data_IF_542456483945
#
_entry.id   IF_542456483945
#
_cell.length_a   1.000
_cell.length_b   1.000
_cell.length_c   1.000
_cell.angle_alpha   90.00
_cell.angle_beta   90.00
_cell.angle_gamma   90.00
#
_symmetry.space_group_name_H-M   'P 1'
#
loop_
_entity.id
_entity.type
_entity.pdbx_description
1 polymer ?
#
# COMPACT_ATOMS: atom_id res chain seq x y z
N UNK A 1 24.09 -4.72 16.78
CA UNK A 1 23.01 -3.85 17.54
C UNK A 1 22.11 -3.38 16.17
N UNK A 2 21.01 -3.85 16.63
CA UNK A 2 19.89 -3.14 15.37
C UNK A 2 19.74 -2.07 15.37
N UNK A 3 20.32 -1.17 15.06
CA UNK A 3 20.23 0.54 14.91
C UNK A 3 18.80 0.77 14.61
N UNK A 4 18.82 0.28 13.33
CA UNK A 4 17.91 1.29 12.15
C UNK A 4 16.17 0.53 12.59
N UNK A 5 16.01 -1.07 13.55
CA UNK A 5 14.48 -1.61 14.08
C UNK A 5 14.46 -0.46 15.09
N UNK A 6 15.42 -0.43 15.99
CA UNK A 6 15.79 0.41 17.20
C UNK A 6 14.72 1.48 17.14
N UNK A 7 15.41 2.03 15.95
CA UNK A 7 15.17 3.56 15.03
C UNK A 7 13.80 3.92 15.07
N UNK A 8 13.76 2.85 14.56
CA UNK A 8 11.85 2.64 13.48
C UNK A 8 10.90 2.68 15.03
N UNK A 9 11.47 1.79 15.90
CA UNK A 9 10.40 1.41 16.77
C UNK A 9 10.46 2.62 17.84
N UNK A 10 11.89 3.13 17.87
CA UNK A 10 11.47 4.61 18.96
C UNK A 10 11.10 5.66 18.27
N UNK A 11 10.66 6.09 17.11
CA UNK A 11 10.12 6.55 16.25
C UNK A 11 8.50 6.73 16.18
N UNK A 12 8.16 5.42 16.06
CA UNK A 12 6.75 4.77 16.60
C UNK A 12 6.17 5.17 17.57
N UNK A 13 7.12 4.96 18.53
CA UNK A 13 7.04 4.93 20.01
C UNK A 13 6.83 6.53 20.39
N UNK A 14 7.86 7.22 20.01
CA UNK A 14 7.75 8.76 20.17
C UNK A 14 6.61 9.75 19.67
N UNK A 15 5.98 8.70 18.83
CA UNK A 15 4.27 9.91 18.02
C UNK A 15 3.91 9.34 18.77
N UNK A 16 3.10 9.91 19.75
CA UNK A 16 1.74 9.93 19.93
C UNK A 16 0.52 9.54 19.26
N UNK A 17 0.80 8.54 18.33
CA UNK A 17 0.04 8.29 16.95
C UNK A 17 -1.06 7.56 17.34
N UNK A 18 -1.00 6.67 18.34
CA UNK A 18 -2.13 5.82 18.25
C UNK A 18 -2.20 4.40 17.39
N UNK A 19 -1.26 4.71 16.98
CA UNK A 19 -0.99 3.22 15.49
C UNK A 19 -0.90 2.04 16.00
N UNK A 20 -1.66 1.35 15.90
CA UNK A 20 -1.36 -0.15 16.11
C UNK A 20 -0.40 -0.94 15.29
N UNK A 21 0.32 -0.73 15.71
CA UNK A 21 1.80 -2.03 14.73
C UNK A 21 1.19 -3.22 14.88
N UNK A 22 0.73 -4.17 13.84
CA UNK A 22 0.08 -5.62 14.24
C UNK A 22 1.68 -6.51 14.16
N UNK A 23 2.95 -5.65 13.20
CA UNK A 23 4.27 -6.60 13.03
C UNK A 23 5.23 -5.47 12.35
N UNK A 24 6.32 -6.32 12.77
CA UNK A 24 7.57 -5.02 12.34
C UNK A 24 8.27 -6.18 12.38
N UNK A 25 8.97 -6.48 10.97
CA UNK A 25 10.04 -7.44 10.43
C UNK A 25 11.10 -7.08 9.50
N UNK A 26 12.48 -7.43 9.98
CA UNK A 26 13.19 -7.01 8.69
C UNK A 26 13.38 -7.40 7.27
N UNK A 27 13.96 -6.96 6.45
CA UNK A 27 13.46 -7.31 4.85
C UNK A 27 14.85 -7.48 4.60
N UNK A 28 15.51 -8.19 3.30
CA UNK A 28 16.51 -8.27 2.61
C UNK A 28 16.78 -6.35 1.92
N UNK A 29 17.94 -6.19 2.49
CA UNK A 29 19.00 -4.93 1.73
C UNK A 29 18.38 -4.03 2.95
N UNK A 30 19.00 -4.11 4.52
CA UNK A 30 18.36 -3.00 5.62
C UNK A 30 17.01 -2.57 5.63
N UNK A 31 16.27 -3.38 5.03
CA UNK A 31 15.01 -2.76 4.78
C UNK A 31 14.05 -3.30 6.23
N UNK A 32 13.18 -2.46 6.72
CA UNK A 32 11.83 -2.90 7.68
C UNK A 32 10.60 -2.80 6.55
N UNK A 33 9.97 -3.80 6.91
CA UNK A 33 8.03 -3.83 6.38
C UNK A 33 7.49 -3.85 7.90
N UNK A 34 6.29 -3.13 8.03
CA UNK A 34 5.62 -2.71 9.10
C UNK A 34 4.04 -2.84 8.59
N UNK A 35 3.60 -3.88 9.66
CA UNK A 35 2.15 -4.01 8.87
C UNK A 35 1.70 -3.56 9.87
N UNK A 36 -0.01 -2.97 9.71
CA UNK A 36 -0.73 -1.70 10.16
C UNK A 36 -2.16 -2.66 10.21
N UNK A 37 -3.13 -2.57 11.08
CA UNK A 37 -4.35 -2.71 10.96
C UNK A 37 -5.43 -2.15 9.83
N UNK A 38 -4.80 -0.83 9.46
CA UNK A 38 -6.25 -0.26 8.81
C UNK A 38 -4.61 0.86 7.68
N UNK A 39 -5.46 0.90 6.57
CA UNK A 39 -5.33 1.71 5.15
C UNK A 39 -4.67 3.31 6.23
N UNK A 40 -5.73 3.82 6.94
CA UNK A 40 -5.00 4.76 7.67
C UNK A 40 -4.15 5.19 8.33
N UNK A 41 -3.88 4.08 9.23
CA UNK A 41 -2.72 3.76 9.97
C UNK A 41 -1.30 3.96 9.26
N UNK A 42 -1.18 3.01 7.83
CA UNK A 42 -0.43 3.32 7.15
C UNK A 42 -0.07 4.30 6.47
N UNK A 43 -0.73 5.03 6.34
CA UNK A 43 -0.62 6.37 5.22
C UNK A 43 -0.36 7.33 6.82
N UNK A 44 -1.05 7.67 7.96
CA UNK A 44 -0.11 8.49 9.03
C UNK A 44 1.19 7.93 9.36
N UNK A 45 1.43 6.40 9.49
CA UNK A 45 3.08 6.10 9.29
C UNK A 45 3.55 6.78 8.29
N UNK A 46 3.49 6.55 6.84
CA UNK A 46 4.20 6.77 6.19
C UNK A 46 4.47 8.44 6.04
N UNK A 47 3.58 9.16 6.00
CA UNK A 47 3.52 10.46 6.14
C UNK A 47 4.16 11.22 7.34
N UNK A 48 4.66 10.68 8.83
CA UNK A 48 5.63 10.54 9.65
C UNK A 48 7.15 10.18 9.17
N UNK A 49 7.25 9.35 9.15
CA UNK A 49 8.54 8.72 8.43
C UNK A 49 9.21 9.53 7.26
N UNK A 50 8.35 9.90 6.79
CA UNK A 50 8.83 10.49 5.41
C UNK A 50 9.22 12.02 5.96
N UNK A 51 8.49 12.46 6.82
CA UNK A 51 8.55 14.04 6.90
C UNK A 51 10.09 13.85 8.08
N UNK A 52 9.87 12.93 8.59
CA UNK A 52 11.34 12.58 9.78
C UNK A 52 12.54 12.42 9.28
N UNK A 53 12.66 11.59 8.19
CA UNK A 53 13.64 10.37 7.71
C UNK A 53 13.79 10.17 6.22
N UNK A 54 13.00 10.96 5.55
CA UNK A 54 12.72 11.03 4.01
C UNK A 54 13.73 11.13 3.70
N UNK A 55 14.91 11.86 3.82
CA UNK A 55 16.36 11.74 3.16
C UNK A 55 17.12 10.69 3.00
N UNK A 56 16.82 10.05 4.19
CA UNK A 56 17.76 9.16 4.09
C UNK A 56 17.06 7.44 4.02
N UNK A 57 16.12 7.55 4.07
CA UNK A 57 15.26 6.67 3.89
C UNK A 57 14.27 6.55 3.16
N UNK A 58 13.78 5.44 2.08
CA UNK A 58 12.66 5.50 1.06
C UNK A 58 11.70 4.61 1.61
N UNK A 59 10.89 5.54 1.84
CA UNK A 59 9.39 5.36 2.65
C UNK A 59 8.21 4.94 1.22
N UNK A 60 7.88 3.48 1.52
CA UNK A 60 6.69 3.30 0.47
C UNK A 60 5.82 1.67 0.78
N UNK A 61 4.31 2.59 0.49
CA UNK A 61 3.67 1.22 0.64
C UNK A 61 3.67 0.45 -0.71
N UNK A 62 3.30 -0.97 0.00
CA UNK A 62 3.85 -2.15 -1.15
C UNK A 62 2.87 -1.77 -2.36
N UNK A 63 2.42 -1.60 -3.45
CA UNK A 63 1.05 -1.57 -3.87
C UNK A 63 1.32 -3.65 -5.11
N UNK A 64 0.24 -3.92 -4.88
CA UNK A 64 0.34 -5.14 -5.93
C UNK A 64 0.58 -4.96 -7.13
N UNK A 65 1.31 -6.27 -7.50
CA UNK A 65 2.25 -6.30 -8.65
C UNK A 65 1.89 -7.13 -9.74
N UNK A 66 1.10 -6.37 -10.44
CA UNK A 66 0.19 -6.72 -11.77
C UNK A 66 -1.35 -7.23 -10.81
N UNK A 67 -1.92 -6.07 -10.58
CA UNK A 67 -3.17 -6.63 -10.12
C UNK A 67 -4.06 -7.82 -11.30
N UNK A 68 -4.43 -9.15 -11.08
CA UNK A 68 -4.99 -9.76 -11.98
C UNK A 68 -6.65 -10.12 -11.67
N UNK A 69 -7.44 -10.03 -12.27
CA UNK A 69 -9.03 -10.55 -12.12
C UNK A 69 -9.37 -11.90 -12.39
N UNK A 70 -10.35 -12.51 -11.57
CA UNK A 70 -10.28 -13.58 -12.83
C UNK A 70 -11.76 -13.75 -12.57
N UNK A 71 -12.98 -13.48 -13.61
CA UNK A 71 -14.41 -13.42 -13.64
C UNK A 71 -14.82 -14.85 -14.29
N UNK A 72 -16.10 -15.18 -13.31
CA UNK A 72 -16.52 -16.43 -13.27
C UNK A 72 -18.17 -16.48 -13.82
N UNK A 73 -18.86 -17.23 -14.29
CA UNK A 73 -20.10 -17.03 -14.82
C UNK A 73 -20.65 -16.21 -15.73
N UNK A 74 -19.35 -15.97 -16.38
CA UNK A 74 -19.87 -15.52 -18.10
C UNK A 74 -20.67 -16.06 -18.81
N UNK A 75 -21.62 -15.50 -19.67
CA UNK A 75 -22.52 -16.22 -20.19
C UNK A 75 -21.41 -16.44 -21.81
N UNK A 76 -21.83 -17.46 -22.32
CA UNK A 76 -20.96 -17.90 -23.47
C UNK A 76 -21.04 -17.03 -24.84
N UNK A 77 -20.32 -16.31 -24.96
CA UNK A 77 -20.14 -16.00 -26.73
C UNK A 77 -19.72 -14.68 -26.48
N UNK A 78 -19.65 -14.04 -25.02
CA UNK A 78 -19.15 -12.31 -24.54
C UNK A 78 -17.77 -12.12 -24.77
N UNK A 79 -17.54 -11.57 -25.42
CA UNK A 79 -16.42 -11.10 -25.89
C UNK A 79 -15.31 -10.33 -25.07
N UNK A 80 -13.98 -10.11 -25.08
CA UNK A 80 -12.89 -9.84 -24.04
C UNK A 80 -12.85 -8.33 -24.20
N UNK A 81 -13.82 -7.25 -25.38
CA UNK A 81 -13.58 -5.95 -25.13
C UNK A 81 -15.33 -5.47 -24.07
N UNK A 82 -16.17 -6.23 -24.66
CA UNK A 82 -17.54 -6.60 -23.84
C UNK A 82 -17.75 -6.69 -22.50
N UNK A 83 -16.84 -7.31 -22.04
CA UNK A 83 -16.31 -7.85 -20.57
C UNK A 83 -15.74 -6.24 -19.97
N UNK A 84 -15.04 -6.32 -20.59
CA UNK A 84 -14.03 -4.98 -20.69
C UNK A 84 -14.77 -3.41 -20.00
N UNK A 85 -15.94 -3.36 -21.14
CA UNK A 85 -16.50 -2.35 -20.72
C UNK A 85 -17.86 -2.49 -19.85
N UNK A 86 -18.23 -3.57 -19.88
CA UNK A 86 -19.55 -4.08 -18.72
C UNK A 86 -18.66 -3.29 -17.26
N UNK A 87 -17.62 -4.10 -16.95
CA UNK A 87 -16.73 -3.20 -15.95
C UNK A 87 -16.06 -2.26 -15.54
N UNK A 88 -15.80 -1.60 -16.49
CA UNK A 88 -15.73 0.01 -16.42
C UNK A 88 -17.35 0.93 -16.73
N UNK A 89 -18.05 0.32 -16.91
CA UNK A 89 -19.35 1.20 -17.02
C UNK A 89 -19.73 0.89 -15.54
N UNK A 90 -19.71 -0.21 -14.44
CA UNK A 90 -20.35 -0.29 -13.06
C UNK A 90 -19.46 -0.35 -12.35
N UNK A 91 -18.26 0.57 -12.94
CA UNK A 91 -17.20 1.43 -11.77
C UNK A 91 -16.72 2.68 -12.85
N UNK A 92 -17.53 3.69 -12.58
CA UNK A 92 -16.98 5.28 -13.13
C UNK A 92 -16.04 5.50 -12.48
N UNK A 93 -15.81 5.80 -10.89
CA UNK A 93 -14.92 5.71 -9.89
C UNK A 93 -13.94 5.55 -10.96
N UNK A 94 -13.21 4.55 -11.27
CA UNK A 94 -12.03 3.44 -11.65
C UNK A 94 -11.72 4.71 -12.98
N UNK A 95 -12.23 4.60 -13.93
CA UNK A 95 -12.12 5.38 -15.22
C UNK A 95 -11.03 6.83 -15.31
N UNK A 96 -11.38 7.78 -13.95
CA UNK A 96 -10.86 8.92 -13.52
C UNK A 96 -9.72 8.79 -13.37
N UNK A 97 -8.88 7.56 -13.06
CA UNK A 97 -7.47 7.58 -12.55
C UNK A 97 -6.12 7.84 -12.98
N UNK A 98 -6.25 7.38 -14.62
CA UNK A 98 -5.82 7.82 -15.70
C UNK A 98 -5.42 8.87 -16.60
N UNK A 99 -5.95 9.64 -15.73
CA UNK A 99 -6.11 11.34 -16.45
C UNK A 99 -5.20 12.21 -16.16
N UNK A 100 -4.51 11.49 -15.05
CA UNK A 100 -3.53 12.32 -14.82
C UNK A 100 -2.23 12.11 -14.48
N UNK A 101 -0.96 11.64 -15.41
CA UNK A 101 0.18 10.91 -15.51
C UNK A 101 0.56 12.68 -16.85
#
# INVERSE_FOLDING_TARGET
MDTMKSAVEELLKLVEMKVRIENLRKIRNEGIAITCTSKEEIQKIVTEVKAKMGNEYVVKIPQLKNPKLRVYEIEEGIDDLELVTAIQNQNPQIIKADSEI
#
